data_IF_824759823133
#
_entry.id   IF_824759823133
#
_cell.length_a   1.000
_cell.length_b   1.000
_cell.length_c   1.000
_cell.angle_alpha   90.00
_cell.angle_beta   90.00
_cell.angle_gamma   90.00
#
_symmetry.space_group_name_H-M   'P 1'
#
loop_
_entity.id
_entity.type
_entity.pdbx_description
1 polymer ?
#
# COMPACT_ATOMS: atom_id res chain seq x y z
N UNK A 1 12.14 29.79 -2.37
CA UNK A 1 12.50 28.84 -3.65
C UNK A 1 12.92 27.68 -3.10
N UNK A 2 11.76 26.99 -3.28
CA UNK A 2 11.71 25.42 -2.63
C UNK A 2 12.18 24.00 -3.94
N UNK A 3 13.84 24.42 -3.98
CA UNK A 3 14.61 23.29 -4.57
C UNK A 3 14.39 22.48 -3.74
N UNK A 4 13.57 21.55 -4.31
CA UNK A 4 13.37 20.04 -3.56
C UNK A 4 14.37 19.70 -4.97
N UNK A 5 15.48 18.45 -4.40
CA UNK A 5 16.61 18.02 -5.35
C UNK A 5 15.92 17.21 -6.18
N UNK A 6 16.28 17.23 -7.22
CA UNK A 6 15.91 16.19 -8.64
C UNK A 6 16.59 15.13 -7.95
N UNK A 7 15.69 14.15 -7.82
CA UNK A 7 15.46 12.72 -7.71
C UNK A 7 16.15 12.03 -8.68
N UNK A 8 17.26 11.57 -9.21
CA UNK A 8 17.72 10.57 -10.31
C UNK A 8 16.69 9.56 -10.69
N UNK A 9 16.56 9.25 -11.52
CA UNK A 9 15.76 8.13 -12.13
C UNK A 9 16.34 7.23 -12.11
N UNK A 10 15.75 6.18 -11.89
CA UNK A 10 16.65 4.77 -11.78
C UNK A 10 16.62 3.93 -13.15
N UNK A 11 17.34 3.46 -13.47
CA UNK A 11 17.65 3.52 -15.11
C UNK A 11 16.86 1.72 -15.31
N UNK A 12 16.06 1.31 -16.06
CA UNK A 12 15.56 0.25 -16.95
C UNK A 12 16.30 -0.70 -16.54
N UNK A 13 17.46 -0.82 -16.81
CA UNK A 13 18.61 -1.78 -16.68
C UNK A 13 18.50 -2.80 -15.87
N UNK A 14 19.25 -1.12 -14.61
CA UNK A 14 18.82 -1.95 -13.01
C UNK A 14 18.01 -2.28 -12.32
N UNK A 15 16.26 -1.95 -12.60
CA UNK A 15 15.24 -2.63 -12.55
C UNK A 15 15.51 -3.96 -13.06
N UNK A 16 15.65 -4.23 -13.96
CA UNK A 16 15.13 -5.75 -14.43
C UNK A 16 16.79 -6.51 -14.25
N UNK A 17 18.03 -6.38 -13.83
CA UNK A 17 19.01 -6.89 -12.76
C UNK A 17 18.24 -7.27 -11.87
N UNK A 18 18.28 -6.15 -11.00
CA UNK A 18 17.46 -6.83 -9.62
C UNK A 18 16.46 -7.65 -9.60
N UNK A 19 15.72 -7.67 -10.96
CA UNK A 19 14.74 -8.78 -10.60
C UNK A 19 14.90 -10.14 -11.51
N UNK A 20 16.14 -10.41 -11.61
CA UNK A 20 16.58 -11.64 -12.32
C UNK A 20 17.00 -12.34 -10.99
N UNK A 21 18.16 -11.49 -10.32
CA UNK A 21 18.10 -12.26 -9.21
C UNK A 21 17.73 -12.39 -8.03
N UNK A 22 16.25 -11.92 -7.72
CA UNK A 22 15.59 -11.85 -6.59
C UNK A 22 14.48 -12.91 -6.94
N UNK A 23 13.92 -13.51 -5.61
CA UNK A 23 12.71 -14.62 -6.01
C UNK A 23 11.94 -14.05 -4.59
N UNK A 24 11.43 -12.96 -4.70
CA UNK A 24 10.75 -12.43 -3.35
C UNK A 24 9.42 -13.22 -3.37
N UNK A 25 8.64 -13.17 -2.11
CA UNK A 25 7.74 -13.61 -2.00
C UNK A 25 6.52 -12.43 -2.68
N UNK A 26 6.91 -11.27 -2.43
CA UNK A 26 5.89 -10.22 -3.08
C UNK A 26 7.08 -8.92 -3.23
N UNK A 27 6.46 -7.92 -3.79
CA UNK A 27 6.81 -6.76 -4.06
C UNK A 27 5.96 -5.42 -3.47
N UNK A 28 6.99 -4.71 -2.67
CA UNK A 28 6.12 -3.52 -2.91
C UNK A 28 7.00 -2.83 -2.89
N UNK A 29 5.55 -1.51 -3.83
CA UNK A 29 6.46 -0.49 -4.24
C UNK A 29 5.65 0.88 -3.53
N UNK A 30 6.16 1.97 -2.84
CA UNK A 30 6.17 3.45 -2.48
C UNK A 30 6.61 4.33 -3.04
N UNK A 31 5.56 4.76 -3.97
CA UNK A 31 6.19 5.93 -5.25
C UNK A 31 5.56 7.21 -4.59
N UNK A 32 6.15 8.34 -4.18
CA UNK A 32 5.69 9.72 -3.79
C UNK A 32 5.61 10.41 -4.88
N UNK A 33 5.99 10.05 -6.11
CA UNK A 33 5.67 10.76 -7.36
C UNK A 33 6.58 11.84 -7.65
N UNK A 34 8.02 11.83 -6.68
CA UNK A 34 9.25 12.52 -7.08
C UNK A 34 10.30 12.42 -7.99
N UNK A 35 9.52 11.29 -9.07
CA UNK A 35 10.74 11.83 -10.18
C UNK A 35 11.29 10.24 -10.44
N UNK A 36 10.94 9.96 -9.25
CA UNK A 36 12.72 8.36 -9.28
C UNK A 36 11.94 7.56 -9.72
N UNK A 37 10.63 6.92 -9.89
CA UNK A 37 9.73 5.72 -10.90
C UNK A 37 8.97 6.67 -11.82
N UNK A 38 9.13 6.74 -13.02
CA UNK A 38 8.31 6.43 -14.27
C UNK A 38 7.01 5.64 -13.99
N UNK A 39 6.02 6.07 -14.99
CA UNK A 39 4.62 5.02 -15.29
C UNK A 39 5.07 4.01 -15.85
N UNK A 40 6.50 4.29 -17.17
CA UNK A 40 7.05 3.06 -18.05
C UNK A 40 8.17 2.34 -16.71
N UNK A 41 8.41 2.68 -15.87
CA UNK A 41 9.21 2.41 -14.89
C UNK A 41 8.19 1.33 -14.09
N UNK A 42 7.09 1.35 -13.79
CA UNK A 42 6.41 0.52 -12.76
C UNK A 42 5.75 -0.11 -13.58
N UNK A 43 5.14 -0.13 -14.57
CA UNK A 43 4.62 -0.76 -15.53
C UNK A 43 5.42 -2.31 -15.47
N UNK A 44 6.83 -1.89 -16.12
CA UNK A 44 8.02 -2.73 -16.01
C UNK A 44 8.04 -3.52 -14.94
N UNK A 45 8.16 -2.93 -13.67
CA UNK A 45 7.90 -3.86 -12.05
C UNK A 45 6.96 -4.77 -12.34
N UNK A 46 5.88 -3.86 -12.56
CA UNK A 46 5.10 -4.92 -12.45
C UNK A 46 4.46 -6.12 -13.40
N UNK A 47 5.28 -5.88 -14.71
CA UNK A 47 4.85 -7.35 -15.86
C UNK A 47 6.24 -8.47 -15.85
N UNK A 48 7.32 -7.81 -15.44
CA UNK A 48 7.91 -9.09 -15.30
C UNK A 48 8.20 -9.72 -14.07
N UNK A 49 7.31 -9.46 -13.09
CA UNK A 49 7.19 -10.64 -11.87
C UNK A 49 5.85 -11.19 -11.71
N UNK A 50 6.16 -12.40 -11.55
CA UNK A 50 4.60 -13.25 -11.24
C UNK A 50 4.60 -13.49 -9.66
N UNK A 51 5.01 -12.46 -8.86
CA UNK A 51 4.00 -12.57 -7.50
C UNK A 51 3.67 -11.21 -7.37
N UNK A 52 2.88 -11.44 -6.17
CA UNK A 52 2.16 -10.55 -5.54
C UNK A 52 2.84 -9.23 -5.90
N UNK A 53 2.35 -7.81 -6.31
CA UNK A 53 3.13 -6.49 -6.46
C UNK A 53 1.84 -5.71 -5.95
N UNK A 54 2.38 -5.04 -4.65
CA UNK A 54 1.37 -4.13 -3.65
C UNK A 54 2.25 -2.31 -4.12
N UNK A 55 1.35 -2.08 -4.93
CA UNK A 55 1.94 -0.54 -5.39
C UNK A 55 0.86 0.69 -4.59
N UNK A 56 1.75 1.74 -3.65
CA UNK A 56 1.68 2.95 -2.88
C UNK A 56 1.72 3.79 -4.25
N UNK A 57 0.60 4.60 -5.01
CA UNK A 57 1.80 5.33 -5.94
C UNK A 57 1.07 6.87 -5.68
N UNK A 58 0.95 8.05 -6.06
CA UNK A 58 0.32 9.17 -6.11
C UNK A 58 -0.24 9.52 -7.93
N UNK A 59 0.55 8.45 -8.50
CA UNK A 59 0.04 8.75 -10.24
C UNK A 59 -1.14 9.00 -10.18
N UNK A 60 -1.35 9.30 -11.46
CA UNK A 60 -3.06 9.39 -11.66
C UNK A 60 -3.62 8.28 -12.71
N UNK A 61 -2.84 7.44 -13.48
CA UNK A 61 -2.46 6.30 -14.18
C UNK A 61 -2.45 5.14 -13.98
N UNK A 62 -3.05 4.45 -13.79
CA UNK A 62 -2.88 2.96 -13.06
C UNK A 62 -3.22 2.32 -14.80
N UNK A 63 -3.24 0.45 -14.16
CA UNK A 63 -3.26 -0.40 -15.14
C UNK A 63 -3.49 -1.41 -14.37
N UNK A 64 -4.75 -2.13 -15.32
CA UNK A 64 -5.18 -3.31 -14.76
C UNK A 64 -3.84 -5.09 -15.03
N UNK A 65 -3.87 -5.39 -13.95
CA UNK A 65 -3.12 -6.79 -13.65
C UNK A 65 -3.02 -7.60 -12.90
N UNK A 66 -3.72 -8.61 -13.05
CA UNK A 66 -3.90 -9.93 -11.79
C UNK A 66 -3.68 -9.68 -10.04
N UNK A 67 -1.83 -9.90 -10.72
CA UNK A 67 -1.08 -9.91 -9.26
C UNK A 67 -0.97 -8.48 -8.74
N UNK A 68 -1.44 -7.20 -9.97
CA UNK A 68 -0.56 -6.16 -8.78
C UNK A 68 -2.32 -5.30 -8.14
N UNK A 69 -1.93 -5.20 -7.30
CA UNK A 69 -2.61 -4.44 -5.94
C UNK A 69 -2.54 -3.16 -5.68
N UNK A 70 -3.27 -2.05 -6.02
CA UNK A 70 -2.72 -0.58 -5.79
C UNK A 70 -3.59 -0.57 -4.82
N UNK A 71 -2.68 0.14 -3.83
CA UNK A 71 -3.07 0.84 -2.59
C UNK A 71 -3.12 2.55 -2.89
N UNK A 72 -4.15 2.96 -2.63
CA UNK A 72 -4.32 4.38 -2.70
C UNK A 72 -5.15 5.08 -1.48
N UNK A 73 -5.02 6.88 -1.38
CA UNK A 73 -5.91 7.05 -0.33
C UNK A 73 -7.55 7.68 -1.15
N UNK A 74 -8.32 8.52 -0.82
CA UNK A 74 -9.57 8.79 -1.17
C UNK A 74 -8.97 9.65 -2.33
N UNK A 75 -8.49 10.89 -1.69
CA UNK A 75 -7.87 12.04 -2.70
C UNK A 75 -7.36 11.37 -4.02
N UNK A 76 -5.91 10.59 -3.94
CA UNK A 76 -5.36 9.98 -4.97
C UNK A 76 -6.44 9.61 -5.82
N UNK A 77 -7.51 8.71 -5.35
CA UNK A 77 -8.80 8.09 -6.02
C UNK A 77 -9.83 8.83 -6.64
N UNK A 78 -10.24 10.33 -5.80
CA UNK A 78 -10.45 11.10 -6.94
C UNK A 78 -10.15 11.81 -7.97
N UNK A 79 -8.52 11.79 -7.91
CA UNK A 79 -7.95 12.31 -8.83
C UNK A 79 -7.23 11.74 -9.88
N UNK A 80 -7.95 9.81 -10.04
CA UNK A 80 -7.34 8.73 -11.08
C UNK A 80 -8.31 9.90 -12.29
N UNK A 81 -7.47 8.95 -13.67
CA UNK A 81 -7.93 9.42 -14.86
C UNK A 81 -8.77 7.89 -14.68
N UNK A 82 -10.29 8.67 -15.16
CA UNK A 82 -11.22 7.25 -15.16
C UNK A 82 -11.06 6.37 -15.95
N UNK A 83 -10.13 6.11 -17.47
CA UNK A 83 -10.18 5.38 -18.11
C UNK A 83 -9.38 4.50 -17.55
N UNK A 84 -8.46 4.67 -16.68
CA UNK A 84 -7.25 3.92 -15.64
C UNK A 84 -7.66 3.26 -14.64
N UNK A 85 -8.98 3.29 -14.23
CA UNK A 85 -9.23 2.52 -12.84
C UNK A 85 -9.19 0.80 -13.12
N UNK A 86 -7.95 0.39 -12.07
CA UNK A 86 -8.74 -1.06 -12.40
C UNK A 86 -9.47 -1.30 -11.62
N UNK A 87 -10.10 -2.96 -12.01
CA UNK A 87 -11.07 -3.73 -11.57
C UNK A 87 -10.66 -3.38 -9.92
N UNK A 88 -11.62 -3.88 -8.78
CA UNK A 88 -12.00 -3.55 -7.48
C UNK A 88 -11.49 -4.55 -6.87
N UNK A 89 -10.84 -5.56 -7.31
CA UNK A 89 -10.35 -6.17 -6.68
C UNK A 89 -8.96 -6.55 -6.67
N UNK A 90 -8.34 -5.37 -7.40
CA UNK A 90 -7.02 -5.24 -7.45
C UNK A 90 -6.75 -3.97 -7.07
N UNK A 91 -8.04 -2.76 -6.34
CA UNK A 91 -7.59 -1.42 -5.67
C UNK A 91 -8.22 -0.90 -4.32
N UNK A 92 -7.59 -1.12 -3.50
CA UNK A 92 -7.27 -0.52 -2.16
C UNK A 92 -7.59 0.87 -1.97
N UNK A 93 -8.56 1.46 -1.30
CA UNK A 93 -9.09 2.55 -0.90
C UNK A 93 -8.94 2.93 0.09
N UNK A 94 -8.09 3.90 1.20
CA UNK A 94 -7.87 4.29 2.23
C UNK A 94 -8.83 5.61 2.31
N UNK A 95 -9.82 5.30 3.90
CA UNK A 95 -10.66 6.63 3.66
C UNK A 95 -10.37 7.00 5.34
N UNK A 96 -8.85 7.07 5.63
CA UNK A 96 -8.46 7.63 7.25
C UNK A 96 -9.45 7.25 7.90
N UNK A 97 -10.29 7.78 8.93
CA UNK A 97 -10.71 7.05 9.81
C UNK A 97 -12.27 6.02 9.66
N UNK A 98 -12.28 6.23 8.52
CA UNK A 98 -13.30 5.79 7.51
C UNK A 98 -12.78 3.91 7.31
N UNK A 99 -11.60 3.83 7.14
CA UNK A 99 -10.84 2.21 7.28
C UNK A 99 -10.31 2.49 5.24
N UNK A 100 -11.13 1.07 4.72
CA UNK A 100 -10.63 1.02 3.52
C UNK A 100 -11.72 0.45 2.88
N UNK A 101 -11.62 0.70 1.23
CA UNK A 101 -12.40 -0.05 0.55
C UNK A 101 -11.66 -1.50 -0.28
N UNK A 102 -12.46 -1.98 -0.22
CA UNK A 102 -11.97 -3.00 -1.57
C UNK A 102 -12.98 -4.31 -1.99
N UNK A 103 -13.09 -4.16 -2.85
CA UNK A 103 -13.74 -5.56 -4.15
C UNK A 103 -15.51 -4.85 -3.88
N UNK A 104 -15.87 -3.67 -3.57
CA UNK A 104 -16.83 -3.22 -3.70
C UNK A 104 -17.60 -3.10 -2.03
N UNK A 105 -17.07 -3.52 -1.00
CA UNK A 105 -16.91 -3.73 0.14
C UNK A 105 -16.13 -2.81 1.32
N UNK A 106 -16.76 -1.88 2.55
CA UNK A 106 -15.86 -0.96 3.05
C UNK A 106 -15.57 -1.86 4.80
N UNK A 107 -14.50 -2.32 4.80
CA UNK A 107 -13.65 -2.56 6.02
C UNK A 107 -13.35 -1.35 7.25
N UNK A 108 -14.17 -1.35 8.01
CA UNK A 108 -14.05 -0.26 9.39
C UNK A 108 -13.43 -0.64 9.93
N UNK A 109 -11.99 0.42 10.96
CA UNK A 109 -11.18 0.09 11.74
C UNK A 109 -12.17 0.56 13.31
N UNK A 110 -11.67 -0.18 14.36
CA UNK A 110 -12.35 0.24 15.80
C UNK A 110 -11.69 1.96 15.35
N UNK A 111 -12.87 2.61 15.93
CA UNK A 111 -12.80 4.26 16.70
C UNK A 111 -11.58 3.98 17.67
N UNK A 112 -10.36 5.19 17.23
CA UNK A 112 -9.57 5.35 18.44
C UNK A 112 -9.25 7.10 18.21
N UNK A 113 -8.76 7.38 19.25
CA UNK A 113 -8.34 8.74 19.33
C UNK A 113 -6.68 9.16 19.11
N UNK A 114 -7.53 9.83 17.55
CA UNK A 114 -6.15 9.90 16.71
C UNK A 114 -5.15 10.92 17.27
N UNK A 115 -3.52 10.69 17.68
CA UNK A 115 -3.14 11.92 18.01
C UNK A 115 -2.58 12.37 16.31
N UNK A 116 -1.37 11.34 15.90
CA UNK A 116 -0.61 11.84 14.21
C UNK A 116 -1.18 10.83 13.51
N UNK A 117 -1.64 11.48 12.28
CA UNK A 117 -1.91 10.56 11.01
C UNK A 117 -0.19 10.37 10.27
N UNK A 118 0.88 10.66 10.96
CA UNK A 118 1.77 10.34 9.94
C UNK A 118 2.34 8.91 9.69
N UNK A 119 2.48 8.55 8.50
CA UNK A 119 2.96 7.04 8.38
C UNK A 119 2.00 5.93 8.02
N UNK A 120 0.95 6.18 8.71
CA UNK A 120 -0.31 5.63 8.58
C UNK A 120 -0.84 4.94 7.64
N UNK A 121 -0.34 5.32 6.41
CA UNK A 121 -0.81 4.99 5.04
C UNK A 121 0.47 3.74 4.69
N UNK A 122 1.35 4.05 5.07
CA UNK A 122 2.78 3.25 4.80
C UNK A 122 2.58 2.38 6.09
N UNK A 123 2.32 2.47 7.44
CA UNK A 123 2.28 1.17 8.50
C UNK A 123 0.76 0.26 7.84
N UNK A 124 -0.39 0.53 7.17
CA UNK A 124 -1.33 -0.09 6.48
C UNK A 124 -0.73 -0.84 5.63
N UNK A 125 0.14 -0.01 4.19
CA UNK A 125 0.70 -1.10 3.51
C UNK A 125 1.33 -2.23 3.86
N UNK A 126 2.41 -1.93 4.44
CA UNK A 126 3.75 -2.77 5.26
C UNK A 126 2.21 -4.25 6.20
N UNK A 127 1.43 -3.40 6.66
CA UNK A 127 0.53 -4.61 7.66
C UNK A 127 -0.30 -5.63 6.56
N UNK A 128 -0.72 -4.68 5.68
CA UNK A 128 -1.35 -5.59 4.52
C UNK A 128 -0.71 -6.52 3.61
N UNK A 129 0.68 -6.14 3.39
CA UNK A 129 1.32 -7.18 2.56
C UNK A 129 1.49 -8.35 3.70
N UNK A 130 2.28 -7.85 5.09
CA UNK A 130 2.37 -8.65 5.54
C UNK A 130 1.54 -10.27 6.02
N UNK A 131 -0.16 -9.75 6.13
CA UNK A 131 -0.92 -10.39 6.39
C UNK A 131 -1.49 -11.02 5.40
N UNK A 132 -1.37 -10.46 4.04
CA UNK A 132 -1.84 -11.32 2.98
C UNK A 132 -0.75 -12.32 2.64
N UNK A 133 0.47 -12.17 2.47
CA UNK A 133 1.15 -13.24 2.47
C UNK A 133 1.15 -14.53 3.57
N UNK A 134 0.62 -14.42 4.93
CA UNK A 134 0.71 -15.30 5.53
C UNK A 134 -0.78 -16.31 5.58
N UNK A 135 -1.81 -15.17 4.98
CA UNK A 135 -3.69 -16.21 5.16
C UNK A 135 -3.60 -16.10 3.81
N UNK A 136 -3.27 -15.35 2.71
CA UNK A 136 -3.75 -15.23 1.33
C UNK A 136 -4.96 -14.84 1.06
N UNK A 137 -5.68 -13.95 1.88
CA UNK A 137 -6.23 -13.57 2.33
C UNK A 137 -6.45 -12.04 2.32
N UNK A 138 -7.05 -11.37 0.96
CA UNK A 138 -7.09 -9.69 1.36
C UNK A 138 -8.66 -9.49 2.01
N UNK A 139 -8.94 -9.65 2.67
CA UNK A 139 -10.06 -9.70 3.36
C UNK A 139 -9.77 -9.45 4.66
N UNK A 140 -9.00 -10.94 4.96
CA UNK A 140 -7.54 -10.84 6.45
C UNK A 140 -6.57 -9.56 6.48
N UNK A 141 -6.04 -9.50 5.25
CA UNK A 141 -4.87 -8.38 5.75
C UNK A 141 -5.63 -6.68 5.42
N UNK A 142 -6.55 -6.45 4.92
CA UNK A 142 -6.97 -4.92 5.13
C UNK A 142 -7.33 -4.98 6.43
N UNK A 143 -8.36 -5.87 7.33
CA UNK A 143 -8.87 -6.09 8.36
C UNK A 143 -7.36 -5.74 9.38
N UNK A 144 -6.34 -6.66 9.33
CA UNK A 144 -5.27 -6.52 10.23
C UNK A 144 -4.36 -4.85 9.87
N UNK A 145 -4.50 -4.92 8.67
CA UNK A 145 -3.94 -3.23 8.09
C UNK A 145 -4.35 -1.91 9.03
N UNK A 146 -6.08 -2.28 8.95
CA UNK A 146 -6.93 -1.30 9.66
C UNK A 146 -6.66 -0.95 11.02
N UNK A 147 -6.26 -2.40 11.61
CA UNK A 147 -6.10 -2.48 13.15
C UNK A 147 -4.43 -2.04 12.89
N UNK A 148 -3.61 -2.08 12.56
CA UNK A 148 -2.47 -1.78 12.44
C UNK A 148 -2.20 0.21 12.15
N UNK A 149 -2.94 0.26 11.47
CA UNK A 149 -3.32 1.91 11.06
C UNK A 149 -3.39 2.51 11.91
N UNK A 150 -4.62 1.65 12.70
CA UNK A 150 -5.41 2.74 14.02
C UNK A 150 -4.41 2.45 15.17
N UNK A 151 -3.73 1.67 15.37
CA UNK A 151 -2.39 1.97 16.84
C UNK A 151 -1.46 3.15 16.26
N UNK A 152 -0.97 2.96 15.12
CA UNK A 152 0.02 4.24 14.60
C UNK A 152 -0.49 5.24 14.61
N UNK A 153 -1.57 5.63 14.65
CA UNK A 153 -2.16 7.12 14.75
C UNK A 153 -2.35 7.77 16.21
N UNK A 154 -2.39 6.87 17.21
CA UNK A 154 -2.03 7.06 18.83
C UNK A 154 -1.13 7.12 18.89
N UNK A 155 0.30 7.51 18.10
CA UNK A 155 1.29 7.86 18.57
C UNK A 155 1.96 8.82 17.88
N UNK A 156 3.09 9.30 17.97
CA UNK A 156 3.49 10.71 17.64
C UNK A 156 4.02 10.35 16.34
N UNK A 157 4.57 11.00 15.29
CA UNK A 157 5.50 10.60 14.45
C UNK A 157 5.26 9.51 13.00
N UNK A 158 5.64 8.81 12.65
CA UNK A 158 5.84 7.71 11.77
C UNK A 158 6.26 6.52 12.95
N UNK A 159 5.06 6.19 13.23
CA UNK A 159 5.38 5.03 14.69
C UNK A 159 5.59 3.63 14.46
N UNK A 160 6.55 3.08 14.92
CA UNK A 160 6.99 2.02 14.41
C UNK A 160 5.88 1.03 15.65
N UNK A 161 5.05 -0.28 14.52
CA UNK A 161 4.60 -1.16 15.99
C UNK A 161 5.55 -1.74 16.57
N UNK A 162 5.18 -2.29 18.07
CA UNK A 162 6.08 -2.82 18.76
C UNK A 162 5.68 -4.09 18.72
N UNK A 163 6.31 -5.37 19.20
CA UNK A 163 5.58 -6.67 19.36
C UNK A 163 4.36 -6.96 19.88
N UNK A 164 4.68 -6.44 20.52
CA UNK A 164 3.08 -6.05 21.82
C UNK A 164 1.20 -5.50 20.87
N UNK A 165 2.18 -4.72 19.86
CA UNK A 165 0.97 -4.43 19.26
C UNK A 165 0.71 -5.42 18.24
N UNK A 166 1.83 -6.00 17.37
CA UNK A 166 1.59 -7.42 16.63
C UNK A 166 0.81 -8.39 17.02
N UNK A 167 0.80 -8.69 18.52
CA UNK A 167 0.40 -9.49 19.34
C UNK A 167 -1.18 -9.10 19.58
N UNK A 168 -1.80 -7.96 19.95
CA UNK A 168 -2.75 -7.48 20.29
C UNK A 168 -3.49 -7.20 18.84
N UNK A 169 -2.53 -7.41 17.72
CA UNK A 169 -3.58 -7.21 16.18
C UNK A 169 -3.81 -8.75 15.76
N UNK A 170 -2.71 -9.44 16.11
CA UNK A 170 -3.04 -11.27 15.95
C UNK A 170 -4.52 -11.66 16.73
N UNK A 171 -4.60 -11.32 18.02
CA UNK A 171 -5.36 -11.73 18.82
C UNK A 171 -6.92 -11.78 18.62
N UNK A 172 -7.63 -12.64 17.95
CA UNK A 172 -9.11 -12.60 17.90
C UNK A 172 -9.96 -11.85 18.86
N UNK A 173 -10.73 -11.00 19.22
CA UNK A 173 -11.40 -10.73 19.25
C UNK A 173 -12.50 -11.88 19.76
N UNK A 174 -12.23 -12.23 20.68
CA UNK A 174 -13.63 -13.75 20.96
C UNK A 174 -14.70 -12.76 21.54
N UNK A 175 -15.32 -12.48 20.96
CA UNK A 175 -16.94 -11.67 22.04
C UNK A 175 -17.60 -12.29 21.02
#
# INVERSE_FOLDING_TARGET
LDETPKVSRIANAELKMAFMHMNPDAIVVSDYDKGYLSEEDLWIICNNINRPVFVDTKKRRLFQKDNVYWKINKKEYDDLVQENIPDLRNLIVTLGSGGATWNGMIYKPQPVKVFDVCGAGDTFLAALVYKFLETRSMENAINYANKAAAISVTHPGAYRLSKQDIISIGEKNES
#
